data_IF_145095162090
#
_entry.id   IF_145095162090
#
_cell.length_a   1.000
_cell.length_b   1.000
_cell.length_c   1.000
_cell.angle_alpha   90.00
_cell.angle_beta   90.00
_cell.angle_gamma   90.00
#
_symmetry.space_group_name_H-M   'P 1'
#
loop_
_entity.id
_entity.type
_entity.pdbx_description
1 polymer ?
#
# COMPACT_ATOMS: atom_id res chain seq x y z
N UNK A 1 5.64 -16.70 12.45
CA UNK A 1 4.45 -15.26 11.36
C UNK A 1 5.48 -14.76 10.58
N UNK A 2 5.08 -14.50 9.10
CA UNK A 2 6.09 -14.05 8.60
C UNK A 2 5.91 -12.36 9.27
N UNK A 3 7.09 -11.71 8.62
CA UNK A 3 7.50 -10.07 9.09
C UNK A 3 5.76 -9.68 9.14
N UNK A 4 5.28 -9.77 8.17
CA UNK A 4 3.96 -8.60 7.86
C UNK A 4 2.95 -8.96 8.66
N UNK A 5 2.93 -10.31 9.06
CA UNK A 5 1.72 -10.28 9.74
C UNK A 5 2.14 -10.27 11.47
N UNK A 6 3.46 -10.69 11.71
CA UNK A 6 3.80 -10.29 13.25
C UNK A 6 3.57 -8.82 13.26
N UNK A 7 3.85 -7.47 12.51
CA UNK A 7 3.96 -5.86 12.95
C UNK A 7 1.98 -6.14 12.65
N UNK A 8 1.05 -6.62 11.99
CA UNK A 8 -0.15 -6.36 11.75
C UNK A 8 -1.17 -6.74 13.18
N UNK A 9 -0.10 -7.80 13.79
CA UNK A 9 -0.53 -8.44 15.32
C UNK A 9 0.21 -7.26 16.51
N UNK A 10 1.43 -7.05 16.11
CA UNK A 10 1.45 -5.99 17.40
C UNK A 10 0.96 -4.53 17.36
N UNK A 11 0.34 -4.31 16.34
CA UNK A 11 -0.41 -2.72 16.31
C UNK A 11 -1.78 -3.65 16.18
N UNK A 12 -2.53 -4.34 15.99
CA UNK A 12 -3.93 -4.78 16.69
C UNK A 12 -3.86 -5.08 18.21
N UNK A 13 -2.51 -5.11 18.72
CA UNK A 13 -2.61 -5.62 20.64
C UNK A 13 -1.99 -4.49 20.77
N UNK A 14 -2.12 -3.21 20.32
CA UNK A 14 -0.97 -1.53 20.96
C UNK A 14 0.27 -1.57 21.31
N UNK A 15 0.93 -2.35 20.44
CA UNK A 15 2.51 -2.89 21.29
C UNK A 15 2.63 -1.79 20.08
N UNK A 16 2.85 -1.61 18.84
CA UNK A 16 3.53 -0.51 17.79
C UNK A 16 2.45 0.36 17.00
N UNK A 17 3.00 1.52 16.88
CA UNK A 17 2.21 2.27 15.67
C UNK A 17 0.80 2.81 16.60
N UNK A 18 0.83 2.67 17.83
CA UNK A 18 -0.99 3.47 18.58
C UNK A 18 -1.37 4.64 17.70
N UNK A 19 -0.72 5.21 17.06
CA UNK A 19 -1.05 6.45 16.19
C UNK A 19 -2.33 5.87 14.83
N UNK A 20 -1.97 4.96 14.22
CA UNK A 20 -2.71 4.63 13.24
C UNK A 20 -3.98 3.71 13.58
N UNK A 21 -5.08 4.47 13.59
CA UNK A 21 -6.16 4.00 13.61
C UNK A 21 -6.51 3.02 12.53
N UNK A 22 -6.33 2.57 11.70
CA UNK A 22 -6.45 1.72 10.50
C UNK A 22 -5.17 1.54 9.80
N UNK A 23 -4.72 0.04 9.55
CA UNK A 23 -3.95 -0.54 9.28
C UNK A 23 -4.33 -1.52 8.22
N UNK A 24 -4.10 -1.15 6.74
CA UNK A 24 -4.28 -1.92 5.49
C UNK A 24 -2.97 -2.74 4.99
N UNK A 25 -2.63 -3.77 5.38
CA UNK A 25 -1.72 -4.85 4.84
C UNK A 25 -1.82 -5.78 3.64
N UNK A 26 -1.25 -5.55 2.64
CA UNK A 26 -1.36 -6.25 1.29
C UNK A 26 0.22 -7.18 1.01
N UNK A 27 0.00 -8.02 1.04
CA UNK A 27 0.54 -9.13 0.06
C UNK A 27 1.33 -8.83 -1.18
N UNK A 28 2.59 -8.67 -1.98
CA UNK A 28 2.44 -8.14 -3.05
C UNK A 28 1.93 -9.86 -4.01
N UNK A 29 2.33 -10.35 -3.60
CA UNK A 29 1.51 -11.99 -4.29
C UNK A 29 0.17 -12.13 -4.25
N UNK A 30 -0.69 -11.55 -3.62
CA UNK A 30 -1.83 -11.44 -3.78
C UNK A 30 -2.23 -10.18 -4.42
N UNK A 31 -1.49 -9.16 -4.72
CA UNK A 31 -1.70 -8.14 -5.94
C UNK A 31 -1.61 -8.47 -7.24
N UNK A 32 -0.93 -10.03 -7.26
CA UNK A 32 -0.65 -10.10 -8.62
C UNK A 32 -2.07 -11.09 -9.87
N UNK A 33 -2.91 -10.90 -8.23
CA UNK A 33 -4.13 -11.26 -9.09
C UNK A 33 -4.71 -9.74 -9.76
N UNK A 34 -4.47 -9.02 -9.75
CA UNK A 34 -5.05 -7.57 -10.55
C UNK A 34 -4.42 -7.21 -11.71
N UNK A 35 -5.19 -7.73 -12.90
CA UNK A 35 -4.84 -7.53 -14.17
C UNK A 35 -5.55 -6.50 -15.24
N UNK A 36 -6.49 -6.07 -14.57
CA UNK A 36 -7.13 -4.84 -14.64
C UNK A 36 -7.31 -3.29 -14.54
N UNK A 37 -7.47 -2.25 -14.65
CA UNK A 37 -7.47 -1.19 -13.81
C UNK A 37 -8.63 -1.33 -13.19
N UNK A 38 -7.98 -0.82 -11.68
CA UNK A 38 -8.61 -0.64 -10.66
C UNK A 38 -8.65 0.22 -9.76
N UNK A 39 -9.56 0.87 -8.76
CA UNK A 39 -9.00 2.05 -7.86
C UNK A 39 -8.51 1.46 -6.21
N UNK A 40 -7.95 2.82 -5.92
CA UNK A 40 -7.66 2.50 -4.59
C UNK A 40 -8.62 1.75 -3.42
N UNK A 41 -9.82 2.40 -3.47
CA UNK A 41 -11.43 2.19 -2.80
C UNK A 41 -11.63 0.17 -3.01
N UNK A 42 -11.91 0.13 -3.84
CA UNK A 42 -11.68 -1.57 -4.44
C UNK A 42 -11.02 -2.53 -4.18
N UNK A 43 -9.46 -2.16 -4.49
CA UNK A 43 -8.16 -2.67 -4.30
C UNK A 43 -7.82 -2.75 -2.05
N UNK A 44 -8.68 -2.20 -1.62
CA UNK A 44 -9.09 -2.17 -0.04
C UNK A 44 -10.46 -2.78 -0.02
N UNK A 45 -11.38 -2.64 -0.51
CA UNK A 45 -12.82 -3.51 -0.38
C UNK A 45 -12.56 -5.27 -0.81
N UNK A 46 -11.47 -5.26 -1.65
CA UNK A 46 -11.67 -6.90 -1.84
C UNK A 46 -10.71 -7.64 -1.03
N UNK A 47 -9.47 -6.68 -0.33
CA UNK A 47 -8.78 -7.43 1.10
C UNK A 47 -9.66 -7.36 2.24
N UNK A 48 -10.63 -6.06 2.47
CA UNK A 48 -11.22 -5.64 3.51
C UNK A 48 -12.75 -5.37 3.29
N UNK A 49 -13.67 -5.96 2.85
CA UNK A 49 -14.94 -6.41 2.34
C UNK A 49 -15.69 -5.65 3.57
N UNK A 50 -15.35 -5.75 4.90
CA UNK A 50 -16.03 -5.21 6.17
C UNK A 50 -15.80 -3.34 6.46
N UNK A 51 -15.11 -3.27 6.10
CA UNK A 51 -14.01 -1.58 5.95
C UNK A 51 -14.77 -1.01 4.87
N UNK A 52 -15.79 -1.37 4.23
CA UNK A 52 -16.90 -0.54 3.03
C UNK A 52 -17.26 0.91 3.44
N UNK A 53 -17.89 0.77 4.56
CA UNK A 53 -18.36 2.01 5.82
C UNK A 53 -17.40 2.68 6.52
N UNK A 54 -15.86 2.11 6.47
CA UNK A 54 -15.65 3.18 6.85
C UNK A 54 -14.36 3.96 6.09
N UNK A 55 -14.31 3.37 4.69
CA UNK A 55 -13.73 4.04 3.85
C UNK A 55 -13.64 5.76 3.81
N UNK A 56 -15.10 5.77 4.03
CA UNK A 56 -15.30 7.33 4.11
C UNK A 56 -14.69 7.80 5.16
N UNK A 57 -14.03 7.62 6.11
CA UNK A 57 -12.94 7.78 6.57
C UNK A 57 -11.81 8.04 6.51
N UNK A 58 -11.36 7.21 5.33
CA UNK A 58 -10.27 7.25 4.53
C UNK A 58 -9.84 8.97 4.21
N UNK A 59 -10.21 9.65 3.76
CA UNK A 59 -10.42 11.02 3.25
C UNK A 59 -10.74 11.91 4.61
N UNK A 60 -11.06 11.23 6.04
CA UNK A 60 -11.23 12.15 7.20
C UNK A 60 -10.03 12.14 7.88
N UNK A 61 -9.70 10.94 7.80
CA UNK A 61 -8.38 11.25 8.81
C UNK A 61 -7.46 10.28 8.49
N UNK A 62 -6.57 10.94 7.34
CA UNK A 62 -5.54 10.27 6.31
C UNK A 62 -4.27 10.26 7.52
N UNK A 63 -4.10 11.05 8.33
CA UNK A 63 -2.94 10.75 9.34
C UNK A 63 -2.71 9.32 9.97
N UNK A 64 -4.07 8.84 10.34
CA UNK A 64 -4.88 7.68 11.48
C UNK A 64 -4.45 6.45 9.88
N UNK A 65 -3.64 6.81 9.00
CA UNK A 65 -3.70 5.76 8.23
C UNK A 65 -2.35 4.83 7.90
N UNK A 66 -2.73 3.55 7.99
CA UNK A 66 -0.88 3.00 7.55
C UNK A 66 -1.47 1.47 6.41
N UNK A 67 -0.34 1.66 5.82
CA UNK A 67 -0.50 0.97 4.11
C UNK A 67 0.69 0.00 4.39
N UNK A 68 0.94 -1.23 4.68
CA UNK A 68 2.03 -1.74 4.34
C UNK A 68 2.03 -2.55 3.30
N UNK A 69 2.81 -2.56 2.67
CA UNK A 69 2.58 -3.87 1.24
C UNK A 69 4.00 -4.72 1.87
N UNK A 70 4.15 -6.10 1.97
CA UNK A 70 4.52 -7.23 2.01
C UNK A 70 5.15 -7.89 1.21
N UNK A 71 6.20 -8.42 1.00
CA UNK A 71 7.13 -9.44 -0.16
C UNK A 71 7.39 -8.54 -1.48
N UNK A 72 7.88 -7.09 -1.37
CA UNK A 72 8.25 -6.52 -2.64
C UNK A 72 9.33 -7.57 -3.87
N UNK A 73 9.94 -8.70 -3.56
CA UNK A 73 10.53 -9.36 -4.25
C UNK A 73 9.57 -10.47 -4.82
N UNK A 74 8.23 -10.47 -4.42
CA UNK A 74 7.12 -11.43 -5.35
C UNK A 74 6.28 -10.58 -5.72
N UNK A 75 6.45 -9.45 -6.55
CA UNK A 75 5.65 -8.96 -7.31
C UNK A 75 5.98 -9.32 -8.38
N UNK A 76 4.90 -9.57 -9.46
CA UNK A 76 5.37 -10.12 -10.81
C UNK A 76 5.81 -9.25 -12.06
N UNK A 77 5.14 -7.80 -11.38
CA UNK A 77 5.38 -6.69 -12.44
C UNK A 77 6.82 -6.26 -11.75
N UNK A 78 7.97 -5.82 -12.16
CA UNK A 78 8.76 -5.61 -11.95
C UNK A 78 8.80 -4.04 -11.72
N UNK A 79 8.95 -3.41 -10.53
CA UNK A 79 8.17 -2.32 -9.98
C UNK A 79 9.62 -1.52 -10.73
N UNK A 80 9.49 -1.06 -12.29
CA UNK A 80 10.04 -0.68 -13.01
C UNK A 80 10.15 0.72 -12.63
N UNK A 81 10.11 1.19 -11.90
CA UNK A 81 9.90 2.98 -11.45
C UNK A 81 10.20 3.75 -12.19
N UNK A 82 10.71 3.93 -13.52
CA UNK A 82 10.96 4.31 -14.81
C UNK A 82 9.63 4.52 -16.31
N UNK A 83 8.55 3.10 -15.65
CA UNK A 83 7.54 2.74 -16.31
C UNK A 83 6.02 3.89 -15.52
N UNK A 84 6.36 4.18 -14.85
CA UNK A 84 5.48 4.89 -14.33
C UNK A 84 4.89 6.00 -15.03
N UNK A 85 3.87 6.04 -16.16
CA UNK A 85 3.55 6.88 -16.55
C UNK A 85 2.17 7.74 -15.84
N UNK A 86 1.70 7.33 -15.16
CA UNK A 86 0.74 8.11 -14.50
C UNK A 86 0.50 7.93 -13.24
N UNK A 87 0.13 8.74 -12.74
CA UNK A 87 -0.06 9.05 -11.19
C UNK A 87 -0.84 9.23 -10.46
N UNK A 88 -1.88 8.20 -9.96
CA UNK A 88 -3.16 8.10 -8.80
C UNK A 88 -3.34 9.40 -8.12
N UNK A 89 -3.53 10.29 -8.20
CA UNK A 89 -4.22 11.55 -7.15
C UNK A 89 -5.13 11.44 -6.33
N UNK A 90 -6.16 10.56 -6.44
CA UNK A 90 -7.37 10.39 -6.14
C UNK A 90 -7.68 8.65 -5.93
N UNK A 91 -7.92 8.46 -4.59
CA UNK A 91 -8.48 6.42 -4.26
C UNK A 91 -9.61 6.00 -5.09
N UNK A 92 -10.29 6.77 -5.69
CA UNK A 92 -11.75 6.91 -6.59
C UNK A 92 -11.05 6.45 -8.17
N UNK A 93 -9.91 6.97 -8.29
CA UNK A 93 -9.40 6.80 -10.03
C UNK A 93 -9.15 5.60 -10.42
N UNK A 94 -9.30 5.20 -11.58
CA UNK A 94 -9.41 3.76 -12.19
C UNK A 94 -7.71 3.99 -12.93
N UNK A 95 -6.97 2.91 -12.41
CA UNK A 95 -5.82 2.79 -12.49
C UNK A 95 -5.22 1.70 -13.05
N UNK A 96 -3.82 0.92 -13.08
CA UNK A 96 -3.10 0.24 -13.11
C UNK A 96 -2.88 -0.04 -11.37
N UNK A 97 -2.86 -1.28 -11.14
CA UNK A 97 -2.31 -1.81 -9.55
C UNK A 97 -0.90 -0.74 -9.36
N UNK A 98 0.05 -1.21 -10.43
CA UNK A 98 1.16 -0.66 -10.59
C UNK A 98 1.00 1.25 -9.80
N UNK A 99 0.18 1.86 -10.84
CA UNK A 99 0.28 3.10 -10.74
C UNK A 99 0.05 3.40 -9.19
N UNK A 100 -1.26 2.39 -8.46
CA UNK A 100 -1.81 2.41 -7.48
C UNK A 100 -0.52 2.76 -6.43
N UNK A 101 0.14 1.60 -6.21
CA UNK A 101 1.10 1.20 -5.62
C UNK A 101 2.73 2.35 -5.63
N UNK A 102 2.52 2.17 -7.21
CA UNK A 102 3.65 3.70 -6.73
C UNK A 102 2.77 4.82 -6.67
N UNK A 103 1.94 5.66 -6.50
CA UNK A 103 1.73 7.12 -6.37
C UNK A 103 1.43 6.41 -4.43
N UNK A 104 0.96 5.83 -4.07
CA UNK A 104 1.05 5.04 -2.44
C UNK A 104 2.66 5.64 -2.18
N UNK A 105 3.33 4.60 -2.16
CA UNK A 105 4.52 4.67 -2.06
C UNK A 105 5.22 5.91 -2.19
N UNK A 106 4.97 7.16 -3.17
CA UNK A 106 5.53 8.31 -3.36
C UNK A 106 4.80 9.20 -2.61
N UNK A 107 4.03 9.13 -1.44
CA UNK A 107 2.60 10.16 -1.05
C UNK A 107 2.17 10.95 -1.98
N UNK A 108 1.68 10.25 -3.02
CA UNK A 108 0.99 11.73 -3.84
C UNK A 108 -0.23 11.07 -3.99
N UNK A 109 -0.98 10.17 -3.65
CA UNK A 109 -2.22 9.76 -3.62
C UNK A 109 -3.22 10.11 -2.61
N UNK A 110 -3.00 10.99 -1.45
CA UNK A 110 -3.48 11.41 -0.78
C UNK A 110 -2.89 12.56 0.30
N UNK A 111 -3.37 13.17 1.27
CA UNK A 111 -2.22 14.06 2.02
C UNK A 111 -2.37 13.37 3.57
N UNK A 112 -0.96 13.25 4.27
CA UNK A 112 -0.97 12.61 5.39
C UNK A 112 -1.08 11.47 5.68
N UNK A 113 -1.25 10.34 5.12
CA UNK A 113 -1.09 8.72 5.10
C UNK A 113 0.49 7.97 5.32
N UNK A 114 0.50 7.07 6.03
CA UNK A 114 1.99 6.20 5.93
C UNK A 114 1.83 5.09 5.47
N UNK A 115 2.87 5.06 4.78
CA UNK A 115 3.76 3.69 4.02
C UNK A 115 4.88 2.67 4.83
N UNK A 116 4.33 1.73 4.69
CA UNK A 116 5.64 0.95 5.18
C UNK A 116 5.49 -0.05 4.07
N UNK A 117 7.07 -0.34 3.71
CA UNK A 117 7.34 -1.65 2.54
C UNK A 117 8.27 -2.24 2.83
N UNK A 118 7.91 -4.13 2.98
CA UNK A 118 8.72 -4.97 3.89
C UNK A 118 8.58 -5.65 2.24
N UNK A 119 10.37 -5.90 2.01
CA UNK A 119 11.07 -6.24 1.46
C UNK A 119 12.20 -7.66 1.70
N UNK A 120 12.42 -8.45 1.24
CA UNK A 120 14.00 -9.10 1.14
C UNK A 120 15.19 -7.82 1.19
N UNK A 121 16.19 -8.01 1.45
CA UNK A 121 17.22 -7.38 1.53
C UNK A 121 17.75 -7.19 -0.18
N UNK A 122 17.66 -8.17 -0.37
CA UNK A 122 18.25 -8.59 -2.14
C UNK A 122 17.12 -7.56 -3.30
N UNK A 123 15.99 -7.47 -2.93
CA UNK A 123 14.86 -6.56 -3.57
C UNK A 123 14.82 -5.32 -3.24
N UNK A 124 15.63 -4.39 -2.51
CA UNK A 124 15.59 -3.47 -1.69
C UNK A 124 16.09 -2.08 -3.02
N UNK A 125 17.31 -2.57 -4.20
CA UNK A 125 17.46 -1.98 -5.28
C UNK A 125 16.40 -1.55 -5.70
N UNK A 126 15.39 -2.41 -5.76
CA UNK A 126 13.86 -2.05 -6.50
C UNK A 126 13.59 -0.24 -6.52
N UNK A 127 13.49 -0.59 -5.02
CA UNK A 127 12.73 1.18 -4.25
C UNK A 127 14.44 2.39 -4.90
N UNK A 128 15.38 1.94 -4.75
CA UNK A 128 16.33 2.77 -5.13
C UNK A 128 16.28 3.75 -6.15
N UNK A 129 15.57 2.87 -7.44
CA UNK A 129 15.33 3.64 -8.42
C UNK A 129 13.87 4.44 -8.23
N UNK A 130 13.06 4.70 -7.29
CA UNK A 130 12.33 5.25 -7.47
C UNK A 130 12.46 6.55 -6.57
N UNK A 131 13.09 7.06 -6.78
CA UNK A 131 14.17 8.79 -5.51
C UNK A 131 13.16 8.03 -4.20
N UNK A 132 12.53 7.58 -3.57
CA UNK A 132 12.20 7.52 -2.32
C UNK A 132 12.95 8.58 -1.77
N UNK A 133 12.54 9.93 -1.20
CA UNK A 133 13.68 10.49 -0.37
C UNK A 133 13.06 9.52 1.77
N UNK A 134 14.20 8.64 1.57
CA UNK A 134 14.41 8.29 2.71
C UNK A 134 14.41 9.47 3.63
#
# INVERSE_FOLDING_TARGET
MNSGTKMVYDWATGKIYPEFQFVFSFKFQDLNIFNCQINLRNLVLDQYPYFGSVLGELRKNPEGLLFIFDGLDEFKDSIDFLTAKFMCADPECWCNLFDIVYSLIQHKLLPGYSVLVISCPIALHLLEKAEISV
#
